data_IF_229915803744
#
_entry.id   IF_229915803744
#
_cell.length_a   1.000
_cell.length_b   1.000
_cell.length_c   1.000
_cell.angle_alpha   90.00
_cell.angle_beta   90.00
_cell.angle_gamma   90.00
#
_symmetry.space_group_name_H-M   'P 1'
#
loop_
_entity.id
_entity.type
_entity.pdbx_description
1 polymer ?
#
# COMPACT_ATOMS: atom_id res chain seq x y z
N UNK A 1 4.03 8.24 -10.92
CA UNK A 1 4.72 7.08 -11.64
C UNK A 1 6.09 7.34 -11.97
N UNK A 2 6.21 8.56 -12.14
CA UNK A 2 8.09 8.60 -11.74
C UNK A 2 8.91 7.93 -10.74
N UNK A 3 8.59 7.58 -9.52
CA UNK A 3 9.24 7.50 -8.40
C UNK A 3 9.72 5.59 -8.85
N UNK A 4 8.69 4.99 -9.32
CA UNK A 4 8.49 3.85 -9.11
C UNK A 4 9.36 3.34 -10.15
N UNK A 5 9.17 3.77 -11.48
CA UNK A 5 10.67 3.59 -12.39
C UNK A 5 11.77 4.26 -12.41
N UNK A 6 12.00 5.07 -11.76
CA UNK A 6 13.72 5.16 -10.81
C UNK A 6 13.65 4.30 -9.77
N UNK A 7 12.88 3.48 -9.11
CA UNK A 7 13.47 2.30 -8.25
C UNK A 7 13.39 1.25 -9.37
N UNK A 8 12.55 0.68 -9.95
CA UNK A 8 13.11 -0.32 -10.47
C UNK A 8 14.02 -0.57 -11.27
N UNK A 9 14.27 0.68 -11.98
CA UNK A 9 16.08 0.87 -12.55
C UNK A 9 16.92 0.68 -11.84
N UNK A 10 16.94 0.87 -10.42
CA UNK A 10 18.13 1.08 -9.63
C UNK A 10 17.57 -0.76 -8.54
N UNK A 11 17.03 -1.17 -8.90
CA UNK A 11 16.66 -2.22 -7.98
C UNK A 11 16.74 -3.70 -9.13
N UNK A 12 16.54 -3.35 -10.69
CA UNK A 12 16.96 -4.67 -11.03
C UNK A 12 18.48 -4.54 -11.33
N UNK A 13 19.33 -4.02 -11.47
CA UNK A 13 20.79 -4.12 -11.28
C UNK A 13 21.40 -4.51 -10.02
N UNK A 14 20.53 -4.08 -9.08
CA UNK A 14 21.16 -4.22 -7.86
C UNK A 14 20.73 -5.89 -7.53
N UNK A 15 19.45 -5.92 -7.93
CA UNK A 15 19.14 -7.24 -7.67
C UNK A 15 19.90 -8.39 -8.40
N UNK A 16 20.24 -8.11 -9.63
CA UNK A 16 21.29 -8.92 -10.38
C UNK A 16 22.38 -8.61 -9.95
N UNK A 17 23.31 -8.14 -9.36
CA UNK A 17 24.83 -8.23 -8.50
C UNK A 17 24.45 -8.86 -7.53
N UNK A 18 23.60 -8.75 -6.76
CA UNK A 18 23.25 -9.42 -5.24
C UNK A 18 22.99 -11.19 -5.52
N UNK A 19 22.23 -11.69 -6.64
CA UNK A 19 22.13 -12.79 -7.15
C UNK A 19 23.55 -13.63 -7.81
N UNK A 20 23.80 -12.51 -8.42
CA UNK A 20 25.48 -12.96 -9.21
C UNK A 20 26.23 -13.40 -7.94
N UNK A 21 26.70 -12.53 -7.04
CA UNK A 21 27.61 -12.51 -5.54
C UNK A 21 27.15 -14.04 -4.58
N UNK A 22 25.81 -13.94 -4.71
CA UNK A 22 25.49 -15.15 -3.75
C UNK A 22 25.60 -16.61 -4.98
N UNK A 23 26.03 -16.63 -6.08
CA UNK A 23 25.48 -17.66 -7.36
C UNK A 23 23.71 -18.57 -7.11
N UNK A 24 23.06 -17.56 -6.55
CA UNK A 24 21.54 -18.76 -6.89
C UNK A 24 21.03 -17.87 -7.91
N UNK A 25 20.29 -19.14 -8.58
CA UNK A 25 19.69 -18.40 -10.03
C UNK A 25 18.48 -18.03 -9.29
N UNK A 26 18.15 -17.00 -10.53
CA UNK A 26 17.02 -16.07 -10.18
C UNK A 26 15.25 -16.81 -9.68
N UNK A 27 14.93 -17.99 -10.35
CA UNK A 27 14.28 -19.19 -9.86
C UNK A 27 13.98 -19.87 -8.70
N UNK A 28 15.11 -19.52 -8.07
CA UNK A 28 15.51 -20.28 -6.66
C UNK A 28 15.02 -19.04 -5.70
N UNK A 29 15.66 -17.83 -5.85
CA UNK A 29 15.66 -16.67 -4.99
C UNK A 29 14.01 -16.37 -5.25
N UNK A 30 13.08 -16.47 -6.46
CA UNK A 30 11.82 -16.34 -6.19
C UNK A 30 11.49 -17.35 -5.75
N UNK A 31 11.75 -18.86 -5.75
CA UNK A 31 11.42 -20.16 -5.08
C UNK A 31 11.26 -19.77 -3.30
N UNK A 32 12.27 -19.06 -3.13
CA UNK A 32 12.90 -18.83 -1.58
C UNK A 32 12.44 -17.37 -1.17
N UNK A 33 11.58 -16.59 -1.61
CA UNK A 33 11.21 -15.49 -1.71
C UNK A 33 10.23 -15.66 -0.74
N UNK A 34 9.98 -14.41 0.69
CA UNK A 34 9.35 -14.56 1.55
C UNK A 34 8.15 -14.13 1.30
N UNK A 35 7.29 -15.11 0.62
CA UNK A 35 5.48 -14.38 0.35
C UNK A 35 5.05 -14.15 1.01
N UNK A 36 4.75 -15.26 2.68
CA UNK A 36 4.30 -14.98 3.58
C UNK A 36 4.45 -13.23 3.85
N UNK A 37 5.14 -12.68 4.65
CA UNK A 37 5.50 -11.29 4.99
C UNK A 37 4.43 -10.60 3.86
N UNK A 38 4.63 -10.78 2.52
CA UNK A 38 3.88 -9.48 1.37
C UNK A 38 3.00 -9.68 1.40
N UNK A 39 1.91 -11.49 1.86
CA UNK A 39 0.60 -10.98 1.38
C UNK A 39 0.13 -10.60 2.78
N UNK A 40 0.51 -10.68 3.88
CA UNK A 40 0.36 -10.40 5.23
C UNK A 40 0.59 -8.35 5.42
N UNK A 41 1.42 -8.22 4.70
CA UNK A 41 1.59 -6.76 4.64
C UNK A 41 0.80 -6.21 3.25
N UNK A 42 0.18 -6.86 2.34
CA UNK A 42 -0.70 -6.36 1.71
C UNK A 42 -2.33 -6.44 2.35
N UNK A 43 -2.84 -7.72 2.77
CA UNK A 43 -3.79 -7.43 3.43
C UNK A 43 -3.61 -6.69 4.61
N UNK A 44 -2.88 -6.20 5.71
CA UNK A 44 -2.94 -5.05 6.13
C UNK A 44 -3.04 -3.47 6.33
N UNK A 45 -2.75 -3.25 4.88
CA UNK A 45 -2.71 -1.99 4.29
C UNK A 45 -4.33 -2.08 3.96
N UNK A 46 -4.78 -3.08 2.96
CA UNK A 46 -5.94 -3.10 2.79
C UNK A 46 -6.78 -3.01 3.66
N UNK A 47 -6.73 -3.76 5.05
CA UNK A 47 -7.38 -3.56 6.13
C UNK A 47 -7.35 -2.55 6.81
N UNK A 48 -6.54 -2.12 7.22
CA UNK A 48 -6.41 -0.03 7.57
C UNK A 48 -7.19 0.67 7.05
N UNK A 49 -6.66 0.37 5.24
CA UNK A 49 -7.35 1.42 4.41
C UNK A 49 -8.92 1.30 4.53
N UNK A 50 -9.40 0.03 4.34
CA UNK A 50 -10.87 -0.27 4.35
C UNK A 50 -11.27 0.15 5.41
N UNK A 51 -10.44 0.14 6.84
CA UNK A 51 -11.12 0.21 8.28
C UNK A 51 -11.14 2.00 8.16
N UNK A 52 -10.27 3.09 7.74
CA UNK A 52 -10.15 3.99 7.46
C UNK A 52 -11.88 4.84 6.80
N UNK A 53 -12.23 4.01 5.58
CA UNK A 53 -13.07 4.31 4.80
C UNK A 53 -14.23 3.92 5.90
N UNK A 54 -14.48 3.17 6.53
CA UNK A 54 -15.62 2.58 7.13
C UNK A 54 -15.61 3.57 8.29
N UNK A 55 -14.61 3.96 9.27
CA UNK A 55 -14.47 4.78 10.58
C UNK A 55 -15.02 6.35 9.65
N UNK A 56 -14.64 6.68 8.85
CA UNK A 56 -14.64 7.93 8.00
C UNK A 56 -16.12 8.09 7.92
N UNK A 57 -16.86 7.11 6.99
CA UNK A 57 -18.16 7.31 6.49
C UNK A 57 -19.04 7.05 7.40
N UNK A 58 -18.40 6.06 8.56
CA UNK A 58 -19.71 6.16 10.07
C UNK A 58 -19.85 7.71 10.36
N UNK A 59 -18.73 8.59 10.70
CA UNK A 59 -18.30 9.69 10.69
C UNK A 59 -19.39 10.93 9.78
N UNK A 60 -19.34 10.50 8.99
CA UNK A 60 -19.83 11.43 7.76
C UNK A 60 -21.18 11.48 7.74
N UNK A 61 -21.77 9.98 7.88
CA UNK A 61 -22.97 9.62 7.61
C UNK A 61 -23.54 9.88 9.04
N UNK A 62 -23.09 9.81 10.35
CA UNK A 62 -23.83 10.22 11.33
C UNK A 62 -23.62 11.55 11.58
N UNK A 63 -22.89 12.54 11.08
CA UNK A 63 -23.46 14.29 10.89
C UNK A 63 -24.25 13.63 10.16
N UNK A 64 -25.53 14.94 10.59
CA UNK A 64 -26.37 15.28 9.35
C UNK A 64 -25.81 16.46 8.31
N UNK A 65 -25.40 16.62 7.74
CA UNK A 65 -24.83 17.31 7.03
C UNK A 65 -25.34 17.91 6.34
N UNK A 66 -26.75 17.76 6.39
CA UNK A 66 -27.79 18.95 5.52
C UNK A 66 -28.14 19.96 7.04
N UNK A 67 -28.07 19.43 8.36
CA UNK A 67 -27.89 20.19 9.65
C UNK A 67 -26.84 21.40 9.38
N UNK A 68 -25.81 20.63 9.56
CA UNK A 68 -24.70 21.27 9.48
C UNK A 68 -24.33 22.28 8.26
N UNK A 69 -24.83 22.35 6.96
CA UNK A 69 -24.23 23.20 5.77
C UNK A 69 -25.57 24.18 6.03
N UNK A 70 -26.87 23.85 6.90
CA UNK A 70 -27.90 25.05 6.69
C UNK A 70 -27.68 25.58 8.17
N UNK A 71 -27.09 25.42 9.14
CA UNK A 71 -26.44 25.90 10.19
C UNK A 71 -25.19 26.93 9.82
N UNK A 72 -24.32 26.46 9.01
CA UNK A 72 -23.17 28.07 8.81
C UNK A 72 -23.68 28.43 7.21
N UNK A 73 -24.73 28.00 7.14
CA UNK A 73 -25.48 29.35 5.71
C UNK A 73 -26.69 30.10 6.48
N UNK A 74 -27.04 30.55 7.53
CA UNK A 74 -27.69 31.28 8.87
C UNK A 74 -26.83 32.20 9.59
N UNK A 75 -25.15 32.07 9.02
CA UNK A 75 -23.96 33.49 10.05
C UNK A 75 -24.39 34.24 8.65
#
# INVERSE_FOLDING_TARGET
MKPLLLGLLVQIPLLAWFLNTAAIRPVEYLAQAPYLPVIIFVCFITFFVGLSYYLGEKKILSSDMIGLLKDDAMI
#
